data_IF_523480452745
#
_entry.id   IF_523480452745
#
_cell.length_a   1.000
_cell.length_b   1.000
_cell.length_c   1.000
_cell.angle_alpha   90.00
_cell.angle_beta   90.00
_cell.angle_gamma   90.00
#
_symmetry.space_group_name_H-M   'P 1'
#
loop_
_entity.id
_entity.type
_entity.pdbx_description
1 polymer ?
#
# COMPACT_ATOMS: atom_id res chain seq x y z
N UNK A 1 16.65 0.44 -0.91
CA UNK A 1 16.84 -0.97 -0.01
C UNK A 1 15.75 -0.04 1.61
N UNK A 2 17.11 0.77 2.19
CA UNK A 2 16.48 1.32 3.37
C UNK A 2 14.96 2.32 3.59
N UNK A 3 15.48 2.94 2.63
CA UNK A 3 14.39 4.15 2.13
C UNK A 3 12.96 3.19 2.03
N UNK A 4 12.91 2.27 1.18
CA UNK A 4 11.87 2.40 0.38
C UNK A 4 11.29 0.80 2.05
N UNK A 5 12.20 0.43 2.53
CA UNK A 5 11.29 -0.17 3.84
C UNK A 5 10.79 0.49 4.72
N UNK A 6 11.70 1.67 5.46
CA UNK A 6 11.14 2.65 5.80
C UNK A 6 9.37 3.23 5.45
N UNK A 7 9.21 3.47 3.97
CA UNK A 7 8.20 3.68 3.67
C UNK A 7 6.86 2.47 3.60
N UNK A 8 7.60 1.22 3.48
CA UNK A 8 6.95 0.20 3.77
C UNK A 8 6.04 0.00 5.45
N UNK A 9 6.94 0.06 6.03
CA UNK A 9 6.85 0.04 7.83
C UNK A 9 5.93 1.28 7.90
N UNK A 10 6.16 2.54 7.31
CA UNK A 10 4.99 3.64 7.95
C UNK A 10 3.81 3.47 6.85
N UNK A 11 3.88 3.01 5.55
CA UNK A 11 2.22 2.96 5.35
C UNK A 11 1.62 1.64 5.99
N UNK A 12 2.24 0.56 6.08
CA UNK A 12 1.55 -0.10 6.37
C UNK A 12 1.02 0.11 8.28
N UNK A 13 1.58 0.73 8.97
CA UNK A 13 1.21 1.32 10.11
C UNK A 13 0.14 2.28 10.16
N UNK A 14 0.45 3.07 8.89
CA UNK A 14 -1.04 4.29 8.91
C UNK A 14 -2.19 3.84 8.37
N UNK A 15 -1.97 2.66 7.59
CA UNK A 15 -3.01 1.89 6.94
C UNK A 15 -3.55 0.87 8.27
N UNK A 16 -2.73 0.33 9.23
CA UNK A 16 -3.68 -0.10 10.19
C UNK A 16 -3.94 0.65 11.49
N UNK A 17 -3.56 1.92 11.66
CA UNK A 17 -3.88 2.78 12.41
C UNK A 17 -5.87 3.10 12.18
N UNK A 18 -5.93 3.25 10.93
CA UNK A 18 -7.26 3.50 10.32
C UNK A 18 -8.13 1.80 10.31
N UNK A 19 -7.66 1.06 10.70
CA UNK A 19 -8.23 -0.52 11.03
C UNK A 19 -8.63 -0.98 9.56
N UNK A 20 -6.87 -0.78 8.51
CA UNK A 20 -7.50 -1.55 7.24
C UNK A 20 -6.94 -2.91 7.59
N UNK A 21 -7.60 -3.85 6.53
CA UNK A 21 -7.89 -5.10 6.66
C UNK A 21 -6.95 -5.48 5.63
N UNK A 22 -7.15 -6.79 5.68
CA UNK A 22 -6.14 -7.62 4.73
C UNK A 22 -4.70 -6.92 4.26
N UNK A 23 -4.33 -6.27 4.80
CA UNK A 23 -3.21 -5.56 4.65
C UNK A 23 -1.82 -6.32 4.39
N UNK A 24 -1.61 -6.65 2.72
CA UNK A 24 -0.54 -7.47 2.30
C UNK A 24 0.77 -6.65 1.40
N UNK A 25 2.08 -7.09 1.94
CA UNK A 25 3.45 -6.49 1.44
C UNK A 25 3.68 -7.49 0.20
N UNK A 26 4.39 -7.14 -0.37
CA UNK A 26 4.67 -7.86 -2.20
C UNK A 26 5.72 -7.18 -2.43
N UNK A 27 7.20 -7.97 -1.87
CA UNK A 27 8.25 -7.68 -3.00
C UNK A 27 8.14 -8.12 -4.18
N UNK A 28 8.56 -7.16 -5.25
CA UNK A 28 8.36 -6.67 -6.54
C UNK A 28 10.03 -6.86 -7.50
N UNK A 29 10.58 -6.51 -6.80
CA UNK A 29 12.23 -6.13 -7.22
C UNK A 29 12.93 -7.13 -8.13
N UNK A 30 12.48 -8.24 -7.74
CA UNK A 30 12.79 -9.30 -9.03
C UNK A 30 11.49 -9.50 -10.17
N UNK A 31 10.25 -8.71 -10.16
CA UNK A 31 9.41 -9.18 -11.05
C UNK A 31 9.63 -7.58 -11.59
N UNK A 32 9.68 -6.30 -11.09
CA UNK A 32 8.99 -5.37 -11.96
C UNK A 32 10.33 -3.95 -11.51
N UNK A 33 10.91 -3.26 -12.54
CA UNK A 33 11.77 -2.69 -12.32
C UNK A 33 11.35 -1.32 -11.66
N UNK A 34 9.51 -0.82 -11.83
CA UNK A 34 9.01 0.67 -11.69
C UNK A 34 8.95 0.58 -10.01
N UNK A 35 8.83 -0.17 -9.31
CA UNK A 35 9.33 -0.49 -7.72
C UNK A 35 9.60 -1.40 -7.06
N UNK A 36 10.23 -1.27 -5.73
CA UNK A 36 10.65 -2.36 -4.84
C UNK A 36 9.15 -2.94 -4.40
N UNK A 37 8.13 -2.38 -3.37
CA UNK A 37 7.45 -3.04 -2.99
C UNK A 37 5.61 -2.68 -3.23
N UNK A 38 4.88 -3.60 -3.40
CA UNK A 38 3.22 -3.02 -3.26
C UNK A 38 3.07 -3.17 -1.94
N UNK A 39 1.81 -2.34 -1.33
CA UNK A 39 1.61 -3.04 -0.02
C UNK A 39 -0.18 -2.52 -0.46
N UNK A 40 -0.76 -4.18 -0.74
CA UNK A 40 -2.51 -3.74 -0.68
C UNK A 40 -3.25 -3.81 0.45
N UNK A 41 -4.30 -3.09 0.55
CA UNK A 41 -5.47 -2.82 1.67
C UNK A 41 -6.66 -2.94 1.52
N UNK A 42 -7.84 -3.49 2.25
CA UNK A 42 -8.76 -2.93 2.30
C UNK A 42 -9.48 -2.03 3.23
N UNK A 43 -10.64 -1.57 3.10
CA UNK A 43 -11.42 -0.21 3.85
C UNK A 43 -13.12 -1.18 3.35
N UNK A 44 -13.55 -0.59 4.78
CA UNK A 44 -15.07 -1.75 4.34
C UNK A 44 -15.91 -0.70 4.08
N UNK A 45 -15.52 0.54 3.54
CA UNK A 45 -16.65 1.96 2.87
C UNK A 45 -15.32 2.76 1.86
N UNK A 46 -16.13 3.66 1.37
CA UNK A 46 -15.04 4.91 0.51
C UNK A 46 -14.82 5.45 1.61
N UNK A 47 -15.36 5.95 2.79
CA UNK A 47 -14.61 7.11 3.64
C UNK A 47 -13.40 6.73 4.78
N UNK A 48 -13.46 5.22 4.72
CA UNK A 48 -12.56 4.53 5.33
C UNK A 48 -11.11 4.25 4.20
N UNK A 49 -11.30 3.98 3.61
CA UNK A 49 -10.53 3.99 2.16
C UNK A 49 -9.67 5.14 1.89
N UNK A 50 -10.67 6.50 2.24
CA UNK A 50 -9.84 8.04 1.73
C UNK A 50 -9.38 7.91 3.26
N UNK A 51 -9.84 7.54 4.79
CA UNK A 51 -8.96 8.47 5.65
C UNK A 51 -8.16 7.27 5.60
N UNK A 52 -7.68 6.33 5.59
CA UNK A 52 -6.63 5.40 5.65
C UNK A 52 -5.37 5.71 4.48
N UNK A 53 -5.81 6.56 2.99
CA UNK A 53 -4.92 7.27 1.98
C UNK A 53 -4.64 7.99 2.72
N UNK A 54 -5.37 9.32 3.41
CA UNK A 54 -4.87 10.96 4.02
C UNK A 54 -3.95 10.02 5.09
N UNK A 55 -3.97 9.44 5.48
CA UNK A 55 -3.43 8.57 6.73
C UNK A 55 -1.72 8.58 6.30
N UNK A 56 -1.72 7.85 5.44
CA UNK A 56 -0.65 7.31 4.70
C UNK A 56 -0.08 8.56 3.99
N UNK A 57 -0.64 9.41 3.53
CA UNK A 57 0.08 10.71 2.90
C UNK A 57 0.45 11.15 4.06
N UNK A 58 -0.25 11.74 5.06
CA UNK A 58 0.30 12.67 6.48
C UNK A 58 1.74 11.92 6.82
N UNK A 59 1.75 10.74 6.96
CA UNK A 59 2.72 10.07 7.79
C UNK A 59 4.16 9.44 6.98
N UNK A 60 3.91 9.93 5.91
CA UNK A 60 5.17 9.35 5.10
C UNK A 60 5.14 11.16 4.81
N UNK A 61 4.61 12.12 4.61
CA UNK A 61 4.81 13.21 3.95
C UNK A 61 5.52 13.66 5.53
N UNK A 62 5.05 13.30 6.66
CA UNK A 62 5.96 13.53 8.03
C UNK A 62 7.53 13.49 8.15
N UNK A 63 7.48 11.64 6.77
CA UNK A 63 8.82 11.62 6.93
C UNK A 63 10.25 12.25 5.65
N UNK A 64 9.45 13.43 5.49
CA UNK A 64 9.51 13.60 3.90
C UNK A 64 9.63 13.09 2.83
N UNK A 65 8.68 12.24 2.54
CA UNK A 65 8.77 11.42 1.69
C UNK A 65 7.20 11.73 0.65
N UNK A 66 7.32 12.32 -0.34
CA UNK A 66 6.29 12.87 -1.00
C UNK A 66 5.75 11.99 -2.49
N UNK A 67 4.31 11.60 -2.23
CA UNK A 67 3.70 10.98 -3.49
C UNK A 67 3.47 11.80 -4.38
N UNK A 68 3.95 10.76 -5.40
CA UNK A 68 3.97 11.59 -6.84
C UNK A 68 2.65 11.44 -7.48
N UNK A 69 1.93 10.69 -7.37
CA UNK A 69 0.59 10.72 -7.86
C UNK A 69 -0.77 9.90 -7.16
N UNK A 70 -1.58 10.67 -6.96
CA UNK A 70 -3.14 9.67 -6.43
C UNK A 70 -3.91 9.84 -7.47
N UNK A 71 -4.57 8.09 -7.53
CA UNK A 71 -5.10 8.07 -8.32
C UNK A 71 -6.58 7.45 -7.78
N UNK A 72 -7.75 7.32 -8.57
CA UNK A 72 -8.99 6.89 -7.95
C UNK A 72 -10.10 7.29 -6.91
N UNK A 73 -9.06 8.67 -6.37
CA UNK A 73 -9.55 9.31 -4.99
C UNK A 73 -10.96 9.17 -4.40
N UNK A 74 -11.64 10.35 -5.75
CA UNK A 74 -12.84 10.64 -5.38
C UNK A 74 -14.20 9.62 -5.55
N UNK A 75 -13.59 7.84 -6.15
CA UNK A 75 -14.59 7.19 -6.03
C UNK A 75 -14.30 6.47 -4.80
N UNK A 76 -13.23 6.20 -4.48
CA UNK A 76 -12.42 5.26 -2.87
C UNK A 76 -12.75 3.82 -3.19
N UNK A 77 -13.35 3.47 -4.30
CA UNK A 77 -13.31 1.94 -4.71
C UNK A 77 -12.25 1.46 -5.21
N UNK A 78 -10.92 1.92 -5.65
CA UNK A 78 -9.54 1.87 -5.51
C UNK A 78 -9.04 2.48 -5.81
N UNK A 79 -7.77 2.98 -4.75
CA UNK A 79 -6.69 4.39 -4.97
C UNK A 79 -5.48 3.85 -4.95
N UNK A 80 -4.92 4.05 -5.59
CA UNK A 80 -3.49 3.76 -6.33
C UNK A 80 -2.38 5.15 -5.55
N UNK A 81 -1.67 4.66 -4.72
CA UNK A 81 -0.85 6.20 -4.68
C UNK A 81 0.56 5.76 -5.02
N UNK A 82 1.38 6.43 -5.88
CA UNK A 82 2.76 6.31 -6.34
C UNK A 82 3.37 7.17 -5.52
N UNK A 83 4.75 6.41 -5.27
CA UNK A 83 5.63 7.35 -4.18
C UNK A 83 7.37 6.96 -5.08
N UNK A 84 6.98 6.19 -6.41
CA UNK A 84 8.01 5.64 -7.03
C UNK A 84 8.65 4.37 -6.45
N UNK A 85 9.29 4.26 -5.17
CA UNK A 85 10.07 3.28 -4.42
C UNK A 85 8.96 2.54 -4.05
N UNK A 86 7.32 2.32 -3.78
CA UNK A 86 6.55 1.86 -3.70
C UNK A 86 5.11 2.25 -3.96
N UNK A 87 4.05 1.33 -3.96
CA UNK A 87 2.85 1.41 -4.65
C UNK A 87 2.11 1.20 -3.36
N UNK A 88 1.05 2.14 -3.02
CA UNK A 88 -0.19 1.96 -2.38
C UNK A 88 -1.36 1.86 -2.95
N UNK A 89 -1.72 0.65 -2.91
CA UNK A 89 -3.24 0.34 -3.22
C UNK A 89 -4.10 -0.41 -2.06
N UNK A 90 -4.89 1.07 -2.54
CA UNK A 90 -6.12 0.79 -1.08
C UNK A 90 -7.92 0.62 -2.14
N UNK A 91 -8.60 -0.52 -1.75
CA UNK A 91 -9.85 -1.03 -2.08
C UNK A 91 -10.64 -1.09 -0.99
N UNK A 92 -11.94 -0.67 -1.74
CA UNK A 92 -13.47 -1.11 -0.90
C UNK A 92 -13.20 -2.66 -0.96
N UNK A 93 -13.86 -2.71 0.04
CA UNK A 93 -14.00 -4.24 0.28
C UNK A 93 -14.34 -5.15 -0.78
N UNK A 94 -15.59 -4.65 -1.29
CA UNK A 94 -16.58 -5.26 -2.40
C UNK A 94 -15.49 -5.12 -3.69
N UNK A 95 -14.93 -4.12 -3.89
CA UNK A 95 -14.52 -3.91 -5.33
C UNK A 95 -13.05 -4.93 -5.21
N UNK A 96 -11.90 -5.34 -4.05
CA UNK A 96 -11.11 -6.10 -4.27
C UNK A 96 -11.16 -7.49 -5.02
N UNK A 97 -12.33 -7.94 -4.55
CA UNK A 97 -12.87 -9.23 -5.30
C UNK A 97 -13.10 -9.46 -6.49
N UNK A 98 -13.41 -8.16 -7.13
CA UNK A 98 -13.67 -8.05 -8.52
C UNK A 98 -12.30 -8.22 -9.07
N UNK A 99 -11.60 -7.29 -8.68
CA UNK A 99 -10.08 -6.80 -9.43
C UNK A 99 -8.84 -8.22 -9.94
N UNK A 100 -9.67 -8.76 -9.09
CA UNK A 100 -8.43 -10.13 -8.77
C UNK A 100 -7.01 -9.76 -8.85
N UNK A 101 -6.64 -8.74 -8.62
CA UNK A 101 -5.03 -8.30 -9.00
C UNK A 101 -4.24 -8.99 -8.18
N UNK A 102 -4.70 -9.86 -7.54
CA UNK A 102 -3.77 -10.82 -6.64
C UNK A 102 -3.20 -11.74 -7.97
N UNK A 103 -3.96 -11.82 -8.77
CA UNK A 103 -3.32 -12.64 -10.20
C UNK A 103 -1.76 -12.64 -10.46
N UNK A 104 -2.19 -10.45 -10.45
CA UNK A 104 -0.74 -9.88 -11.38
C UNK A 104 0.20 -10.12 -10.46
N UNK A 105 0.03 -10.06 -8.88
CA UNK A 105 1.22 -9.69 -8.06
C UNK A 105 1.64 -11.36 -8.13
N UNK A 106 1.23 -12.28 -8.33
CA UNK A 106 1.52 -13.68 -7.37
C UNK A 106 2.71 -14.13 -7.61
N UNK A 107 3.52 -13.59 -8.72
CA UNK A 107 5.13 -14.12 -8.98
C UNK A 107 6.01 -13.01 -7.65
N UNK A 108 5.58 -11.95 -7.27
CA UNK A 108 6.20 -11.24 -6.43
C UNK A 108 6.21 -12.00 -4.47
N UNK A 109 7.43 -11.93 -3.86
CA UNK A 109 7.41 -12.46 -2.77
C UNK A 109 6.42 -11.79 -1.58
N UNK A 110 5.81 -12.67 -0.63
CA UNK A 110 4.78 -11.81 0.11
C UNK A 110 5.87 -11.55 1.54
N UNK A 111 5.52 -10.41 2.21
CA UNK A 111 6.03 -10.65 3.10
C UNK A 111 5.49 -10.26 4.61
N UNK A 112 5.67 -11.36 5.03
CA UNK A 112 4.57 -11.28 6.32
C UNK A 112 4.86 -10.34 7.25
N UNK A 113 3.91 -9.48 8.20
CA UNK A 113 3.91 -8.84 9.36
C UNK A 113 5.44 -8.70 10.06
N UNK A 114 5.19 -10.14 10.43
CA UNK A 114 6.56 -10.22 11.62
C UNK A 114 7.75 -10.39 10.59
N UNK A 115 7.78 -10.59 9.21
CA UNK A 115 9.23 -10.47 9.09
C UNK A 115 9.48 -9.30 8.25
N UNK A 116 8.44 -8.16 8.30
CA UNK A 116 8.47 -6.48 7.96
C UNK A 116 9.63 -6.18 9.01
N UNK A 117 9.74 -6.35 10.48
CA UNK A 117 10.61 -6.00 11.52
C UNK A 117 11.69 -6.51 11.16
N UNK A 118 11.80 -7.49 10.78
CA UNK A 118 13.39 -7.99 10.32
C UNK A 118 14.21 -7.57 9.24
N UNK A 119 13.22 -6.54 8.49
CA UNK A 119 13.63 -5.96 6.94
C UNK A 119 14.39 -4.65 7.76
N UNK A 120 16.20 -5.22 7.09
CA UNK A 120 16.90 -4.06 6.97
C UNK A 120 17.47 -2.72 6.17
#
# INVERSE_FOLDING_TARGET
MNQSVEMVKTAFAALSDKKGEDIRIIDICKVSVMADYFIIASGNNANQVQAMVDNVEEELGKKGFVCKQIEGYQSANWILMDYGDIIVHVFDRENRLFYDLERIWRDGKKIEADELEALS
#
